data_IF_273065908903
#
_entry.id   IF_273065908903
#
_cell.length_a   1.000
_cell.length_b   1.000
_cell.length_c   1.000
_cell.angle_alpha   90.00
_cell.angle_beta   90.00
_cell.angle_gamma   90.00
#
_symmetry.space_group_name_H-M   'P 1'
#
loop_
_entity.id
_entity.type
_entity.pdbx_description
1 polymer ?
#
# COMPACT_ATOMS: atom_id res chain seq x y z
N UNK A 1 24.82 -13.43 15.16
CA UNK A 1 23.59 -12.82 15.71
C UNK A 1 22.95 -12.88 15.07
N UNK A 2 21.06 -13.39 15.62
CA UNK A 2 20.65 -13.86 14.52
C UNK A 2 19.60 -11.95 15.07
N UNK A 3 19.59 -11.39 14.26
CA UNK A 3 18.75 -10.25 13.50
C UNK A 3 17.15 -10.79 13.52
N UNK A 4 16.05 -11.08 14.32
CA UNK A 4 14.88 -11.39 14.16
C UNK A 4 14.44 -10.51 13.46
N UNK A 5 14.50 -11.27 11.92
CA UNK A 5 13.31 -10.22 10.95
C UNK A 5 12.05 -10.06 11.49
N UNK A 6 11.37 -8.77 11.52
CA UNK A 6 10.13 -8.34 12.35
C UNK A 6 8.96 -9.66 11.67
N UNK A 7 8.07 -10.52 12.51
CA UNK A 7 7.47 -11.40 12.04
C UNK A 7 6.18 -10.61 11.16
N UNK A 8 5.65 -11.69 10.11
CA UNK A 8 4.39 -10.92 9.36
C UNK A 8 3.08 -10.74 10.59
N UNK A 9 3.05 -11.25 11.78
CA UNK A 9 1.71 -11.45 12.62
C UNK A 9 2.50 -9.66 13.40
N UNK A 10 3.05 -9.38 13.33
CA UNK A 10 3.47 -8.43 14.11
C UNK A 10 2.36 -6.87 13.52
N UNK A 11 2.19 -6.85 12.41
CA UNK A 11 1.34 -5.79 11.15
C UNK A 11 -0.17 -6.01 11.57
N UNK A 12 -0.75 -6.52 11.85
CA UNK A 12 -1.85 -6.55 12.37
C UNK A 12 -2.21 -7.12 14.07
N UNK A 13 -1.66 -6.08 14.86
CA UNK A 13 -2.37 -6.33 16.33
C UNK A 13 -4.02 -6.21 16.31
N UNK A 14 -4.59 -7.47 17.19
CA UNK A 14 -6.34 -7.25 17.33
C UNK A 14 -6.56 -6.47 17.79
N UNK A 15 -7.40 -5.60 17.72
CA UNK A 15 -8.01 -4.16 18.78
C UNK A 15 -7.72 -5.04 19.86
N UNK A 16 -7.95 -4.10 20.80
CA UNK A 16 -7.85 -4.56 22.78
C UNK A 16 -9.61 -4.13 22.82
N UNK A 17 -10.23 -3.13 22.70
CA UNK A 17 -11.45 -2.60 22.88
C UNK A 17 -12.09 -1.85 21.86
N UNK A 18 -13.15 -1.32 21.98
CA UNK A 18 -13.92 -0.54 21.06
C UNK A 18 -13.80 1.20 20.96
N UNK A 19 -12.80 1.30 22.32
CA UNK A 19 -12.37 2.60 22.43
C UNK A 19 -11.01 2.88 21.33
N UNK A 20 -10.08 1.74 21.61
CA UNK A 20 -9.04 1.76 20.55
C UNK A 20 -9.60 1.82 18.94
N UNK A 21 -10.59 1.45 18.57
CA UNK A 21 -10.94 1.30 17.78
C UNK A 21 -11.59 2.90 17.26
N UNK A 22 -12.28 3.43 18.03
CA UNK A 22 -12.63 4.79 18.19
C UNK A 22 -11.53 6.07 17.60
N UNK A 23 -10.26 5.89 18.67
CA UNK A 23 -9.53 6.22 18.71
C UNK A 23 -8.63 6.36 17.39
N UNK A 24 -8.15 5.22 16.83
CA UNK A 24 -7.68 4.72 15.58
C UNK A 24 -8.34 5.36 14.35
N UNK A 25 -9.74 5.50 14.44
CA UNK A 25 -11.07 6.28 12.90
C UNK A 25 -10.39 7.43 13.45
N UNK A 26 -10.65 7.97 14.48
CA UNK A 26 -10.40 9.54 15.04
C UNK A 26 -9.18 10.32 13.88
N UNK A 27 -7.82 8.85 14.62
CA UNK A 27 -6.61 9.59 14.36
C UNK A 27 -6.33 9.24 12.78
N UNK A 28 -7.67 8.62 12.12
CA UNK A 28 -6.84 8.50 10.14
C UNK A 28 -5.58 7.43 10.53
N UNK A 29 -5.94 6.23 11.27
CA UNK A 29 -4.85 4.93 10.91
C UNK A 29 -5.59 4.03 10.40
N UNK A 30 -5.05 3.35 9.82
CA UNK A 30 -5.09 2.40 8.97
C UNK A 30 -5.33 2.70 7.66
N UNK A 31 -4.80 3.16 6.96
CA UNK A 31 -4.88 4.12 5.50
C UNK A 31 -3.46 3.23 4.61
N UNK A 32 -4.03 2.99 3.38
CA UNK A 32 -2.82 2.62 2.45
C UNK A 32 -3.67 3.53 1.45
N UNK A 33 -2.56 4.41 1.20
CA UNK A 33 -3.05 5.33 0.19
C UNK A 33 -2.85 5.16 -1.04
N UNK A 34 -3.71 5.19 -2.04
CA UNK A 34 -3.74 4.79 -3.58
C UNK A 34 -2.33 5.33 -4.42
N UNK A 35 -2.26 6.59 -3.86
CA UNK A 35 -1.24 8.10 -4.88
C UNK A 35 -1.89 8.09 -6.06
N UNK A 36 -3.26 8.44 -5.86
CA UNK A 36 -4.16 9.06 -6.22
C UNK A 36 -4.76 9.80 -5.55
N UNK A 37 -4.33 11.23 -5.58
CA UNK A 37 -4.87 12.68 -4.60
C UNK A 37 -6.06 12.49 -4.64
N UNK A 38 -7.15 12.85 -5.67
CA UNK A 38 -8.51 12.99 -5.77
C UNK A 38 -9.19 11.55 -5.48
N UNK A 39 -8.63 10.16 -5.44
CA UNK A 39 -9.04 8.84 -5.26
C UNK A 39 -8.72 9.08 -3.49
N UNK A 40 -7.79 9.55 -2.73
CA UNK A 40 -7.13 9.56 -1.70
C UNK A 40 -8.51 10.26 -0.54
N UNK A 41 -8.36 11.44 -1.32
CA UNK A 41 -9.23 12.87 -0.70
C UNK A 41 -10.74 12.30 -0.65
N UNK A 42 -11.16 11.81 -1.69
CA UNK A 42 -12.30 11.04 -1.73
C UNK A 42 -12.85 10.15 -0.25
N UNK A 43 -11.87 8.83 -0.13
CA UNK A 43 -11.87 7.89 0.98
C UNK A 43 -11.39 8.30 2.02
N UNK A 44 -10.87 10.26 2.47
CA UNK A 44 -10.38 10.35 3.84
C UNK A 44 -8.95 9.83 3.91
N UNK A 45 -8.13 9.49 3.21
CA UNK A 45 -6.86 9.28 3.16
C UNK A 45 -6.27 8.22 2.45
N UNK A 46 -7.19 7.45 1.73
CA UNK A 46 -7.13 6.15 0.96
C UNK A 46 -8.00 4.60 1.38
N UNK A 47 -6.96 3.54 1.01
CA UNK A 47 -8.05 2.06 1.15
C UNK A 47 -7.81 1.64 2.81
N UNK A 48 -8.82 1.46 3.52
CA UNK A 48 -8.83 1.27 4.91
C UNK A 48 -8.40 -0.50 5.30
N UNK A 49 -7.45 -1.11 5.67
CA UNK A 49 -6.95 -1.63 6.23
C UNK A 49 -7.85 -2.56 7.09
N UNK A 50 -8.27 -3.94 6.67
CA UNK A 50 -8.83 -4.10 7.92
C UNK A 50 -10.55 -4.53 7.09
N UNK A 51 -10.42 -4.22 5.58
CA UNK A 51 -11.69 -3.76 5.38
C UNK A 51 -11.74 -4.07 3.52
N UNK A 52 -12.83 -4.55 3.25
CA UNK A 52 -13.06 -4.98 1.67
C UNK A 52 -13.59 -3.67 1.07
N UNK A 53 -12.82 -3.02 -0.07
CA UNK A 53 -13.05 -1.85 -1.01
C UNK A 53 -13.33 -2.77 -2.27
N UNK A 54 -14.61 -1.91 -2.47
CA UNK A 54 -15.35 -2.91 -4.29
C UNK A 54 -15.21 -1.18 -4.89
N UNK A 55 -14.22 -1.37 -5.97
CA UNK A 55 -14.31 -0.27 -7.07
C UNK A 55 -15.27 -0.77 -8.40
N UNK A 56 -16.46 -0.15 -8.31
CA UNK A 56 -17.24 -0.50 -9.57
C UNK A 56 -17.42 0.55 -10.72
N UNK A 57 -18.23 -0.16 -12.23
CA UNK A 57 -18.24 0.75 -13.25
C UNK A 57 -17.98 0.25 -14.36
N UNK A 58 -18.69 1.02 -15.48
CA UNK A 58 -18.46 0.06 -17.13
C UNK A 58 -17.21 -0.03 -17.31
N UNK A 59 -16.63 -0.93 -17.86
CA UNK A 59 -15.87 -1.40 -19.00
C UNK A 59 -15.11 -0.03 -19.15
N UNK A 60 -13.53 -0.16 -19.26
CA UNK A 60 -13.02 1.12 -19.78
C UNK A 60 -12.66 2.20 -18.57
N UNK A 61 -13.84 2.16 -17.34
CA UNK A 61 -13.72 3.49 -16.41
C UNK A 61 -12.78 3.76 -15.66
N UNK A 62 -11.60 3.23 -15.96
CA UNK A 62 -10.17 2.66 -15.24
C UNK A 62 -9.81 2.06 -13.72
N UNK A 63 -10.71 1.19 -13.79
CA UNK A 63 -11.19 0.25 -12.19
C UNK A 63 -9.66 -0.38 -12.16
N UNK A 64 -9.25 -1.01 -13.23
CA UNK A 64 -7.68 -1.87 -13.34
C UNK A 64 -6.97 -0.89 -13.13
N UNK A 65 -6.68 0.24 -13.85
CA UNK A 65 -6.00 1.65 -13.53
C UNK A 65 -5.49 2.01 -12.07
N UNK A 66 -6.93 2.16 -11.24
CA UNK A 66 -7.00 2.83 -9.74
C UNK A 66 -6.24 1.29 -9.39
N UNK A 67 -6.69 0.18 -9.62
CA UNK A 67 -5.90 -1.37 -9.12
C UNK A 67 -4.69 -1.36 -8.95
N UNK A 68 -3.81 -0.87 -9.88
CA UNK A 68 -2.44 -1.02 -10.59
C UNK A 68 -1.73 0.21 -9.83
N UNK A 69 -2.21 1.31 -9.49
CA UNK A 69 -1.76 2.27 -8.93
C UNK A 69 -1.64 1.93 -7.70
N UNK A 70 -2.75 1.99 -7.00
CA UNK A 70 -2.81 1.24 -5.18
C UNK A 70 -1.67 -0.19 -5.37
N UNK A 71 -1.84 -1.10 -6.03
CA UNK A 71 -0.98 -2.13 -5.96
C UNK A 71 0.74 -1.60 -6.01
N UNK A 72 0.93 -0.44 -7.07
CA UNK A 72 2.63 -0.06 -6.83
C UNK A 72 2.57 0.67 -6.26
N UNK A 73 1.82 1.61 -5.52
CA UNK A 73 2.25 2.35 -4.75
C UNK A 73 2.37 2.24 -3.19
N UNK A 74 1.68 1.04 -3.01
CA UNK A 74 1.31 0.19 -1.63
C UNK A 74 2.84 -0.49 -1.93
N UNK A 75 2.85 -1.27 -2.69
CA UNK A 75 3.78 -1.80 -2.65
C UNK A 75 5.77 -0.93 -2.40
N UNK A 76 5.69 0.01 -2.95
CA UNK A 76 6.69 1.35 -3.26
C UNK A 76 6.75 1.76 -1.69
N UNK A 77 5.63 2.01 -1.03
CA UNK A 77 5.88 3.11 -0.07
C UNK A 77 5.56 2.14 1.47
N UNK A 78 5.35 1.19 1.56
CA UNK A 78 4.76 0.16 2.37
C UNK A 78 6.13 -0.81 2.99
N UNK A 79 7.38 -1.39 2.06
CA UNK A 79 7.76 -2.03 1.66
C UNK A 79 7.11 -3.28 2.16
N UNK A 80 5.78 -3.31 1.21
CA UNK A 80 4.91 -4.03 1.11
C UNK A 80 4.54 -5.45 0.20
N UNK A 81 4.90 -6.23 0.42
CA UNK A 81 4.44 -7.24 -0.38
C UNK A 81 2.77 -6.89 -0.59
N UNK A 82 2.37 -6.89 -2.13
CA UNK A 82 1.09 -7.22 -2.91
C UNK A 82 0.55 -8.04 -3.33
N UNK A 83 -0.37 -8.65 -3.41
CA UNK A 83 -1.09 -9.64 -3.74
C UNK A 83 -1.67 -9.51 -5.20
N UNK A 84 -2.03 -9.19 -6.50
CA UNK A 84 -2.77 -9.05 -7.32
C UNK A 84 -2.98 -10.12 -8.21
N UNK A 85 -4.73 -10.60 -7.85
CA UNK A 85 -5.52 -11.37 -8.43
C UNK A 85 -6.19 -11.04 -9.67
N UNK A 86 -5.59 -11.85 -10.73
CA UNK A 86 -5.83 -11.00 -12.03
C UNK A 86 -6.88 -11.84 -12.59
N UNK A 87 -8.15 -12.20 -12.61
CA UNK A 87 -9.42 -13.02 -13.42
C UNK A 87 -9.43 -12.64 -14.92
N UNK A 88 -9.10 -11.91 -15.76
CA UNK A 88 -9.51 -10.47 -17.06
C UNK A 88 -8.09 -10.85 -17.61
N UNK A 89 -7.02 -11.22 -17.37
CA UNK A 89 -5.42 -11.31 -18.05
C UNK A 89 -5.52 -9.55 -18.36
N UNK A 90 -5.56 -8.55 -17.30
CA UNK A 90 -5.51 -7.17 -17.41
C UNK A 90 -4.40 -6.85 -17.02
N UNK A 91 -3.32 -7.62 -15.92
CA UNK A 91 -2.28 -7.11 -15.62
C UNK A 91 -0.82 -6.84 -15.72
N UNK A 92 -0.29 -5.62 -16.30
CA UNK A 92 0.22 -5.05 -16.93
C UNK A 92 2.03 -4.81 -16.34
N UNK A 93 2.83 -5.77 -15.96
CA UNK A 93 4.11 -5.13 -15.53
C UNK A 93 4.68 -4.07 -15.86
N UNK A 94 4.53 -3.65 -17.77
CA UNK A 94 4.79 -2.27 -18.28
C UNK A 94 4.06 -1.10 -17.30
N UNK A 95 2.67 -1.39 -17.46
CA UNK A 95 2.16 -0.26 -16.49
C UNK A 95 2.58 -0.47 -15.65
N UNK A 96 2.93 -1.36 -14.63
CA UNK A 96 3.48 -1.37 -12.98
C UNK A 96 4.98 -0.50 -13.14
N UNK A 97 5.74 -0.80 -14.18
CA UNK A 97 7.25 0.05 -13.88
C UNK A 97 6.93 1.59 -14.34
N UNK A 98 6.10 2.37 -15.72
CA UNK A 98 5.81 3.41 -15.84
C UNK A 98 5.04 3.71 -14.37
N UNK A 99 4.03 3.34 -13.33
CA UNK A 99 3.89 4.12 -12.43
C UNK A 99 4.66 4.23 -11.55
N UNK A 100 5.69 3.08 -11.25
CA UNK A 100 6.99 3.44 -10.51
C UNK A 100 7.91 4.74 -11.12
N UNK A 101 8.15 4.57 -12.09
CA UNK A 101 8.93 6.01 -12.94
C UNK A 101 8.18 7.25 -12.97
N UNK A 102 6.77 7.37 -12.31
CA UNK A 102 6.04 9.05 -12.04
C UNK A 102 6.60 8.68 -10.76
N UNK A 103 6.99 7.93 -9.56
CA UNK A 103 6.50 7.98 -8.31
C UNK A 103 7.79 8.67 -7.96
N UNK A 104 7.97 9.86 -7.09
CA UNK A 104 9.00 10.69 -6.71
C UNK A 104 10.55 9.64 -5.81
N UNK A 105 11.43 9.61 -6.06
CA UNK A 105 12.11 8.95 -5.47
C UNK A 105 12.49 8.59 -4.33
N UNK A 106 11.96 9.40 -3.24
CA UNK A 106 11.95 10.00 -1.72
C UNK A 106 10.92 8.41 -1.40
N UNK A 107 9.67 8.52 -1.86
CA UNK A 107 9.01 7.51 -1.96
C UNK A 107 9.73 5.99 -1.96
N UNK A 108 10.69 5.83 -2.88
CA UNK A 108 11.59 4.71 -3.15
C UNK A 108 13.24 4.56 -2.05
N UNK A 109 13.11 5.44 -1.86
CA UNK A 109 14.49 5.61 -0.61
C UNK A 109 14.65 5.76 0.87
N UNK A 110 13.14 5.67 1.47
CA UNK A 110 13.66 5.90 2.71
C UNK A 110 13.94 5.24 3.61
N UNK A 111 13.79 3.93 3.12
CA UNK A 111 14.55 2.48 4.39
C UNK A 111 15.81 2.29 3.80
N UNK A 112 16.30 2.07 2.25
CA UNK A 112 17.50 1.66 1.77
C UNK A 112 18.85 2.05 2.76
N UNK A 113 18.31 3.07 3.58
CA UNK A 113 19.64 3.54 4.46
C UNK A 113 19.87 3.21 5.72
N UNK A 114 19.27 2.51 6.06
CA UNK A 114 18.95 1.59 7.18
C UNK A 114 19.47 0.20 6.58
N UNK A 115 19.06 -0.51 5.55
CA UNK A 115 20.22 -1.59 5.13
C UNK A 115 21.50 -1.49 4.66
N UNK A 116 21.92 -0.54 4.15
CA UNK A 116 23.59 -0.44 3.75
C UNK A 116 24.76 -0.49 4.99
N UNK A 117 24.34 -0.09 6.64
CA UNK A 117 25.36 -0.02 7.21
C UNK A 117 25.86 -1.10 7.56
N UNK A 118 25.32 -2.57 7.32
CA UNK A 118 25.34 -3.60 7.43
C UNK A 118 26.39 -4.17 6.39
N UNK A 119 26.90 -3.49 5.27
CA UNK A 119 27.81 -4.02 4.24
C UNK A 119 28.99 -3.05 4.04
N UNK A 120 30.06 -3.23 5.77
CA UNK A 120 31.60 -2.82 5.64
C UNK A 120 31.75 -4.01 6.61
N UNK A 121 32.49 -5.22 6.10
CA UNK A 121 33.39 -6.01 6.93
C UNK A 121 34.27 -6.33 5.80
#
# INVERSE_FOLDING_TARGET
MNEEQPHVEDRCVPWSDGMQLLKDAAEGKHFLPTGLEGIDTLLGGGLRKGQLTEITGQSSSGKTQVCLYSAAHVAARHMGAVLYLDTSNSFSPSRIAHILDELPISLIKEDFQHAAKGYEA
#
